data_IF_456266854635
#
_entry.id   IF_456266854635
#
_cell.length_a   1.000
_cell.length_b   1.000
_cell.length_c   1.000
_cell.angle_alpha   90.00
_cell.angle_beta   90.00
_cell.angle_gamma   90.00
#
_symmetry.space_group_name_H-M   'P 1'
#
loop_
_entity.id
_entity.type
_entity.pdbx_description
1 polymer ?
#
# COMPACT_ATOMS: atom_id res chain seq x y z
N UNK A 1 15.65 7.38 -88.07
CA UNK A 1 16.79 8.83 -87.69
C UNK A 1 16.17 9.42 -86.58
N UNK A 2 16.40 9.19 -85.12
CA UNK A 2 16.10 10.20 -84.35
C UNK A 2 17.30 9.49 -83.04
N UNK A 3 18.45 10.60 -83.28
CA UNK A 3 19.34 10.47 -82.09
C UNK A 3 19.14 10.78 -80.95
N UNK A 4 19.08 9.98 -79.98
CA UNK A 4 19.09 10.39 -78.93
C UNK A 4 20.20 11.28 -77.98
N UNK A 5 19.99 12.53 -77.46
CA UNK A 5 21.11 13.49 -77.31
C UNK A 5 21.18 13.30 -75.89
N UNK A 6 22.32 12.90 -75.69
CA UNK A 6 22.86 13.02 -73.78
C UNK A 6 22.77 14.27 -73.60
N UNK A 7 22.04 15.09 -72.60
CA UNK A 7 22.21 16.10 -72.35
C UNK A 7 23.41 15.98 -70.94
N UNK A 8 24.75 16.92 -71.46
CA UNK A 8 25.85 16.81 -70.23
C UNK A 8 24.91 16.81 -69.16
N UNK A 9 25.10 15.63 -67.56
CA UNK A 9 24.86 16.06 -66.58
C UNK A 9 25.53 16.87 -65.85
N UNK A 10 24.99 18.22 -64.99
CA UNK A 10 25.74 19.33 -65.07
C UNK A 10 26.20 19.02 -63.53
N UNK A 11 27.58 19.20 -63.67
CA UNK A 11 28.48 19.04 -62.68
C UNK A 11 28.16 19.13 -61.08
N UNK A 12 27.31 20.10 -60.85
CA UNK A 12 26.61 20.87 -59.28
C UNK A 12 25.77 19.44 -58.92
N UNK A 13 24.99 18.94 -59.93
CA UNK A 13 24.18 17.79 -60.37
C UNK A 13 24.66 16.75 -59.44
N UNK A 14 25.86 15.97 -59.88
CA UNK A 14 26.69 15.04 -59.56
C UNK A 14 27.56 14.79 -57.89
N UNK A 15 27.83 16.50 -58.06
CA UNK A 15 28.83 16.62 -56.63
C UNK A 15 27.47 17.12 -55.49
N UNK A 16 26.20 17.45 -55.61
CA UNK A 16 25.21 17.10 -54.52
C UNK A 16 24.32 16.11 -54.29
N UNK A 17 24.28 15.25 -55.21
CA UNK A 17 24.31 13.41 -54.91
C UNK A 17 25.30 12.79 -54.48
N UNK A 18 26.47 13.23 -54.35
CA UNK A 18 28.18 12.59 -53.74
C UNK A 18 27.26 12.79 -52.86
N UNK A 19 27.74 14.06 -52.46
CA UNK A 19 27.36 14.79 -51.03
C UNK A 19 26.34 14.64 -49.87
N UNK A 20 25.14 14.28 -50.82
CA UNK A 20 23.84 13.59 -49.99
C UNK A 20 23.84 12.01 -50.15
N UNK A 21 24.74 11.66 -50.76
CA UNK A 21 24.89 9.96 -50.07
C UNK A 21 26.30 9.76 -49.35
N UNK A 22 27.07 10.57 -49.45
CA UNK A 22 28.29 10.82 -48.07
C UNK A 22 27.17 11.07 -46.78
N UNK A 23 26.60 12.28 -47.10
CA UNK A 23 26.29 12.43 -45.48
C UNK A 23 24.77 10.98 -45.36
N UNK A 24 23.79 10.41 -45.96
CA UNK A 24 23.04 9.09 -45.66
C UNK A 24 24.59 8.36 -44.92
N UNK A 25 25.54 7.81 -45.68
CA UNK A 25 26.62 7.16 -45.51
C UNK A 25 26.65 7.41 -43.81
N UNK A 26 27.14 8.39 -43.32
CA UNK A 26 27.52 9.22 -42.34
C UNK A 26 26.40 8.53 -41.35
N UNK A 27 25.11 9.24 -41.76
CA UNK A 27 24.06 9.20 -41.23
C UNK A 27 23.75 7.40 -40.60
N UNK A 28 24.23 6.47 -41.68
CA UNK A 28 23.97 5.04 -41.55
C UNK A 28 25.05 4.36 -40.80
N UNK A 29 25.93 5.20 -40.10
CA UNK A 29 27.29 4.78 -39.56
C UNK A 29 27.52 5.51 -37.94
N UNK A 30 25.93 5.84 -37.58
CA UNK A 30 25.80 6.80 -36.79
C UNK A 30 24.63 6.55 -36.10
N UNK A 31 24.41 4.88 -36.12
CA UNK A 31 23.55 3.74 -35.73
C UNK A 31 24.53 3.47 -34.95
N UNK A 32 24.80 3.88 -33.49
CA UNK A 32 25.79 3.09 -31.74
C UNK A 32 24.71 2.43 -31.71
N UNK A 33 24.74 1.49 -32.27
CA UNK A 33 23.88 0.16 -31.23
C UNK A 33 24.22 0.03 -30.13
N UNK A 34 23.21 0.55 -28.94
CA UNK A 34 23.81 -0.18 -27.78
C UNK A 34 23.72 -1.51 -27.94
N UNK A 35 24.56 -2.07 -27.59
CA UNK A 35 24.61 -3.52 -27.50
C UNK A 35 23.87 -3.83 -25.98
N UNK A 36 23.41 -5.46 -25.82
CA UNK A 36 23.22 -5.87 -24.32
C UNK A 36 24.29 -5.64 -23.02
N UNK A 37 25.72 -5.39 -23.72
CA UNK A 37 26.34 -5.42 -22.92
C UNK A 37 26.47 -4.22 -22.18
N UNK A 38 26.38 -3.34 -22.92
CA UNK A 38 26.24 -1.67 -22.96
C UNK A 38 25.27 -1.15 -21.90
N UNK A 39 23.96 -2.08 -22.65
CA UNK A 39 23.03 -1.97 -21.13
C UNK A 39 23.06 -2.02 -20.16
N UNK A 40 23.30 -3.63 -19.99
CA UNK A 40 23.71 -4.58 -18.70
C UNK A 40 24.80 -3.83 -18.10
N UNK A 41 25.97 -3.06 -18.08
CA UNK A 41 26.60 -1.77 -17.62
C UNK A 41 26.08 -0.78 -17.07
N UNK A 42 25.47 -0.18 -17.94
CA UNK A 42 24.53 1.10 -17.54
C UNK A 42 23.52 0.47 -16.43
N UNK A 43 22.97 -0.55 -16.32
CA UNK A 43 21.59 -1.04 -15.35
C UNK A 43 22.45 -1.30 -13.77
N UNK A 44 24.00 -1.71 -13.90
CA UNK A 44 24.88 -1.86 -12.31
C UNK A 44 24.91 -0.37 -12.01
N UNK A 45 25.20 0.40 -12.50
CA UNK A 45 25.38 2.05 -11.85
C UNK A 45 24.50 2.19 -10.96
N UNK A 46 25.28 3.11 -9.91
CA UNK A 46 24.20 3.35 -8.96
C UNK A 46 23.09 4.64 -9.05
N UNK A 47 23.11 5.27 -10.36
CA UNK A 47 22.59 6.61 -10.81
C UNK A 47 21.47 5.89 -12.12
N UNK A 48 21.17 4.76 -11.97
CA UNK A 48 20.33 3.92 -12.55
C UNK A 48 19.06 3.71 -12.21
N UNK A 49 18.76 2.31 -11.99
CA UNK A 49 17.03 2.58 -11.18
C UNK A 49 17.44 2.08 -9.95
N UNK A 50 16.93 2.61 -8.54
CA UNK A 50 16.91 2.15 -7.49
C UNK A 50 15.07 1.77 -7.15
N UNK A 51 15.38 1.08 -5.91
CA UNK A 51 13.63 0.75 -5.30
C UNK A 51 14.07 0.70 -3.67
N UNK A 52 13.04 1.36 -3.43
CA UNK A 52 12.81 1.72 -1.86
C UNK A 52 11.44 0.96 -1.31
N UNK A 53 11.76 0.67 -0.11
CA UNK A 53 9.94 0.60 0.63
C UNK A 53 10.11 1.80 1.42
N UNK A 54 8.89 2.90 1.33
CA UNK A 54 8.61 3.90 2.18
C UNK A 54 7.37 3.67 3.33
N UNK A 55 8.01 2.98 4.41
CA UNK A 55 7.09 3.54 5.67
C UNK A 55 5.94 4.55 5.85
N UNK A 56 5.03 5.13 6.17
CA UNK A 56 4.57 6.03 6.77
C UNK A 56 3.65 5.84 7.79
N UNK A 57 4.46 6.74 9.23
CA UNK A 57 3.61 6.38 10.32
C UNK A 57 2.04 6.71 9.66
N UNK A 58 1.22 6.24 11.64
CA UNK A 58 0.05 6.53 11.78
C UNK A 58 -0.23 7.82 11.30
N UNK A 59 -1.44 8.69 10.76
CA UNK A 59 -1.85 9.54 11.26
C UNK A 59 -3.23 9.70 11.70
N UNK A 60 -4.04 10.72 11.57
CA UNK A 60 -4.98 11.45 12.39
C UNK A 60 -6.84 10.62 12.10
N UNK A 61 -6.55 10.48 10.73
CA UNK A 61 -7.90 10.18 10.07
C UNK A 61 -8.39 8.28 10.00
N UNK A 62 -9.02 8.10 10.19
CA UNK A 62 -9.42 6.87 10.10
C UNK A 62 -8.72 5.88 8.86
N UNK A 63 -9.01 6.57 7.54
CA UNK A 63 -7.88 5.66 6.61
C UNK A 63 -6.36 5.90 6.84
N UNK A 64 -5.79 7.04 7.66
CA UNK A 64 -4.12 6.83 7.81
C UNK A 64 -4.16 5.92 9.02
N UNK A 65 -4.96 5.63 9.88
CA UNK A 65 -4.72 5.25 11.19
C UNK A 65 -3.54 4.52 11.36
N UNK A 66 -3.82 3.57 10.24
CA UNK A 66 -2.83 2.36 10.20
C UNK A 66 -1.34 2.67 10.14
N UNK A 67 -0.82 3.97 9.10
CA UNK A 67 0.21 4.26 8.93
C UNK A 67 -0.48 3.68 7.19
N UNK A 68 1.00 3.69 6.35
CA UNK A 68 0.65 3.21 4.76
C UNK A 68 2.40 3.07 4.48
N UNK A 69 2.26 2.55 3.27
CA UNK A 69 3.14 1.44 2.50
C UNK A 69 3.31 1.90 1.20
N UNK A 70 4.31 2.35 0.83
CA UNK A 70 4.31 2.68 -0.66
C UNK A 70 5.58 2.71 -1.30
N UNK A 71 6.06 1.80 -2.72
CA UNK A 71 7.52 1.75 -3.20
C UNK A 71 7.79 3.15 -3.94
N UNK A 72 9.06 3.92 -3.74
CA UNK A 72 9.68 4.33 -4.42
C UNK A 72 10.60 4.09 -5.24
N UNK A 73 10.41 4.17 -6.53
CA UNK A 73 11.30 3.94 -7.96
C UNK A 73 11.86 5.17 -8.66
N UNK A 74 13.38 5.05 -8.35
CA UNK A 74 14.22 5.77 -8.71
C UNK A 74 15.09 5.99 -9.98
N UNK A 75 15.10 6.97 -11.06
CA UNK A 75 16.17 6.80 -12.04
C UNK A 75 16.75 8.36 -12.18
N UNK A 76 17.92 8.32 -11.48
CA UNK A 76 18.80 10.07 -11.66
C UNK A 76 18.86 9.93 -12.90
N UNK A 77 19.72 8.97 -13.45
CA UNK A 77 20.34 9.05 -15.28
C UNK A 77 19.06 9.96 -15.83
N UNK A 78 17.56 9.32 -15.68
CA UNK A 78 16.82 9.59 -16.47
C UNK A 78 15.54 11.21 -15.97
N UNK A 79 16.50 11.51 -14.48
CA UNK A 79 15.97 12.41 -13.62
C UNK A 79 13.87 11.99 -13.55
N UNK A 80 13.99 10.85 -13.08
CA UNK A 80 12.81 10.09 -12.74
C UNK A 80 12.58 10.00 -11.31
N UNK A 81 11.63 10.46 -10.86
CA UNK A 81 11.22 9.82 -9.32
C UNK A 81 10.38 9.74 -8.83
N UNK A 82 9.50 8.14 -8.37
CA UNK A 82 8.04 7.99 -8.02
C UNK A 82 8.11 7.24 -7.43
N UNK A 83 6.84 7.35 -6.69
CA UNK A 83 6.09 6.52 -5.62
C UNK A 83 4.94 6.16 -5.99
N UNK A 84 4.83 4.96 -5.88
CA UNK A 84 3.92 4.07 -5.91
C UNK A 84 3.25 3.29 -4.92
N UNK A 85 2.17 3.79 -4.52
CA UNK A 85 1.15 3.56 -3.62
C UNK A 85 -0.34 2.42 -3.93
N UNK A 86 -1.13 1.60 -3.14
CA UNK A 86 -2.63 1.04 -3.30
C UNK A 86 -3.39 1.44 -2.46
N UNK A 87 -4.11 2.26 -2.80
CA UNK A 87 -5.37 2.42 -2.10
C UNK A 87 -6.73 2.73 -2.22
N UNK A 88 -7.46 2.70 -1.52
CA UNK A 88 -9.01 2.97 -2.02
C UNK A 88 -9.58 4.10 -2.85
N UNK A 89 -9.73 3.39 -3.95
CA UNK A 89 -10.19 4.52 -4.90
C UNK A 89 -11.90 5.02 -4.77
N UNK A 90 -11.70 6.15 -4.55
CA UNK A 90 -12.54 7.33 -3.39
C UNK A 90 -12.73 8.45 -4.69
N UNK A 91 -14.05 8.62 -4.58
CA UNK A 91 -14.81 10.01 -5.58
C UNK A 91 -14.71 10.91 -4.16
N UNK A 92 -14.69 12.23 -4.70
CA UNK A 92 -14.43 13.01 -3.32
C UNK A 92 -16.37 13.01 -2.52
N UNK A 93 -17.12 12.65 -3.35
CA UNK A 93 -18.25 12.70 -2.42
C UNK A 93 -18.75 11.28 -2.16
N UNK A 94 -17.55 10.00 -2.02
CA UNK A 94 -17.72 8.96 -1.58
C UNK A 94 -17.40 8.83 0.28
N UNK A 95 -18.31 7.95 1.00
CA UNK A 95 -18.14 7.64 1.73
C UNK A 95 -17.36 6.51 2.11
N UNK A 96 -15.85 6.47 2.41
CA UNK A 96 -14.99 4.76 2.85
C UNK A 96 -15.64 3.81 3.08
N UNK A 97 -16.52 4.28 4.45
CA UNK A 97 -17.40 3.29 5.25
C UNK A 97 -18.58 2.76 4.84
N UNK A 98 -19.13 3.74 4.10
CA UNK A 98 -20.35 3.57 3.58
C UNK A 98 -20.24 2.50 2.31
N UNK A 99 -19.00 2.44 1.66
CA UNK A 99 -18.35 1.58 0.44
C UNK A 99 -18.24 0.50 1.08
N UNK A 100 -17.62 0.54 2.11
CA UNK A 100 -16.67 -0.49 2.66
C UNK A 100 -18.15 -1.52 3.31
N UNK A 101 -19.21 -0.90 3.92
CA UNK A 101 -20.47 -1.43 4.70
C UNK A 101 -21.26 -2.26 3.28
N UNK A 102 -21.47 -2.04 2.25
CA UNK A 102 -21.99 -2.08 1.12
C UNK A 102 -20.95 -3.20 0.32
N UNK A 103 -19.96 -3.42 0.67
CA UNK A 103 -18.83 -4.40 -0.52
C UNK A 103 -18.37 -3.83 -1.91
N UNK A 104 -18.70 -2.18 -1.99
CA UNK A 104 -18.29 -1.71 -2.71
C UNK A 104 -16.90 -1.04 -3.18
N UNK A 105 -16.35 -1.02 -2.01
CA UNK A 105 -14.76 -0.70 -1.93
C UNK A 105 -13.83 -1.30 -2.89
N UNK A 106 -13.45 -0.06 -4.04
CA UNK A 106 -12.17 -0.87 -4.98
C UNK A 106 -10.96 -0.32 -4.27
N UNK A 107 -9.96 -1.03 -4.91
CA UNK A 107 -8.59 -0.22 -5.08
C UNK A 107 -8.22 0.67 -6.10
N UNK A 108 -7.00 1.14 -6.19
CA UNK A 108 -6.33 1.12 -7.44
C UNK A 108 -4.91 1.39 -7.18
N UNK A 109 -4.03 0.93 -7.93
CA UNK A 109 -2.62 1.61 -7.59
C UNK A 109 -2.42 2.96 -8.72
N UNK A 110 -1.90 3.92 -7.38
CA UNK A 110 -1.36 5.68 -7.93
C UNK A 110 0.47 5.75 -7.79
N UNK A 111 0.61 6.63 -9.09
CA UNK A 111 1.85 6.80 -9.12
C UNK A 111 1.56 8.63 -8.96
N UNK A 112 2.68 9.34 -8.03
CA UNK A 112 2.85 10.51 -7.64
C UNK A 112 4.27 10.58 -7.77
N UNK A 113 4.63 11.38 -8.18
CA UNK A 113 5.88 11.89 -8.12
C UNK A 113 6.48 11.99 -6.34
N UNK A 114 7.64 11.85 -6.27
CA UNK A 114 8.29 11.58 -4.88
C UNK A 114 8.10 12.45 -3.82
N UNK A 115 8.15 13.57 -4.87
CA UNK A 115 8.21 15.28 -4.31
C UNK A 115 6.71 15.11 -3.45
N UNK A 116 5.67 15.21 -4.33
CA UNK A 116 3.85 15.37 -4.20
C UNK A 116 3.75 14.55 -3.04
N UNK A 117 4.26 12.97 -3.31
CA UNK A 117 4.21 12.15 -2.25
C UNK A 117 4.33 12.65 -0.51
N UNK A 118 5.77 12.92 -0.39
CA UNK A 118 6.88 13.46 0.50
C UNK A 118 6.18 14.66 0.93
N UNK A 119 5.51 15.28 0.32
CA UNK A 119 4.85 16.97 0.99
C UNK A 119 3.80 16.84 1.69
N UNK A 120 2.74 16.01 0.77
CA UNK A 120 1.71 15.45 1.43
C UNK A 120 1.82 14.97 2.86
N UNK A 121 2.54 14.32 3.04
CA UNK A 121 2.98 13.19 4.24
C UNK A 121 3.66 14.45 5.12
N UNK A 122 4.03 15.35 4.64
CA UNK A 122 4.69 16.18 5.67
C UNK A 122 3.53 17.32 6.24
N UNK A 123 2.53 17.35 5.38
CA UNK A 123 1.06 18.55 5.33
C UNK A 123 0.44 17.69 6.53
N UNK A 124 0.64 16.49 6.38
CA UNK A 124 -0.33 15.87 7.44
C UNK A 124 0.62 15.49 9.12
N UNK A 125 1.97 16.30 9.05
CA UNK A 125 2.53 15.82 9.78
C UNK A 125 2.99 14.37 10.39
N UNK A 126 2.93 13.97 9.36
CA UNK A 126 3.47 12.66 9.81
C UNK A 126 5.02 12.50 9.08
N UNK A 127 5.68 11.14 9.51
CA UNK A 127 7.10 10.83 9.75
C UNK A 127 6.97 9.95 8.05
N UNK A 128 8.26 9.82 7.68
CA UNK A 128 8.41 8.20 6.73
C UNK A 128 9.70 8.14 7.28
N UNK A 129 9.51 6.30 6.86
CA UNK A 129 11.37 5.94 7.07
C UNK A 129 11.22 4.99 5.55
N UNK A 130 12.51 5.27 5.02
CA UNK A 130 13.05 4.13 4.33
C UNK A 130 13.65 3.43 3.95
N UNK A 131 13.51 1.99 2.87
CA UNK A 131 14.23 0.78 3.42
C UNK A 131 14.59 0.85 1.97
N UNK A 132 15.65 1.22 1.27
CA UNK A 132 16.19 0.14 -0.01
C UNK A 132 15.82 -0.93 -0.05
N UNK A 133 15.93 -1.55 -1.34
CA UNK A 133 16.08 -3.46 -1.54
C UNK A 133 17.05 -3.42 -2.19
N UNK A 134 17.55 -4.49 -1.47
CA UNK A 134 18.76 -4.96 -2.23
C UNK A 134 17.90 -5.81 -3.36
N UNK A 135 17.80 -5.48 -4.46
CA UNK A 135 17.24 -6.15 -5.81
C UNK A 135 18.12 -6.04 -6.63
N UNK A 136 18.48 -6.87 -7.85
CA UNK A 136 19.32 -7.11 -8.67
C UNK A 136 18.88 -6.02 -9.85
N UNK A 137 19.25 -5.55 -10.67
CA UNK A 137 19.03 -4.40 -11.73
C UNK A 137 17.49 -5.32 -12.89
N UNK A 138 17.90 -6.32 -12.88
CA UNK A 138 16.44 -6.99 -14.21
C UNK A 138 15.97 -7.27 -12.60
N UNK A 139 15.45 -7.69 -11.51
CA UNK A 139 14.52 -7.37 -10.67
C UNK A 139 14.24 -6.04 -10.56
N UNK A 140 14.45 -5.07 -10.61
CA UNK A 140 14.54 -3.91 -10.57
C UNK A 140 13.93 -3.24 -11.94
N UNK A 141 14.14 -3.44 -12.39
CA UNK A 141 13.47 -3.46 -14.07
C UNK A 141 12.15 -4.13 -13.94
N UNK A 142 12.13 -5.25 -13.46
CA UNK A 142 10.74 -6.06 -13.85
C UNK A 142 9.40 -5.19 -12.38
N UNK A 143 10.10 -4.80 -11.37
CA UNK A 143 9.21 -4.49 -10.38
C UNK A 143 8.17 -2.99 -10.83
N UNK A 144 8.99 -2.20 -11.82
CA UNK A 144 8.83 -1.01 -12.15
C UNK A 144 8.10 -1.24 -13.17
N UNK A 145 8.27 -2.05 -14.26
CA UNK A 145 7.61 -2.42 -15.04
C UNK A 145 5.71 -3.54 -14.12
N UNK A 146 5.90 -3.82 -13.91
CA UNK A 146 5.10 -4.45 -12.85
C UNK A 146 4.20 -3.14 -12.51
N UNK A 147 4.28 -2.17 -11.83
CA UNK A 147 4.18 -1.24 -10.88
C UNK A 147 3.40 0.08 -12.06
N UNK A 148 4.22 0.01 -13.18
CA UNK A 148 3.22 0.87 -14.62
C UNK A 148 2.01 -0.17 -14.55
N UNK A 149 2.39 -1.12 -15.21
CA UNK A 149 1.52 -2.09 -15.53
C UNK A 149 0.16 -2.31 -14.95
N UNK A 150 0.47 -2.08 -13.34
CA UNK A 150 -1.07 -2.29 -12.29
C UNK A 150 -1.58 -0.45 -12.02
N UNK A 151 -0.76 0.17 -12.70
CA UNK A 151 -1.57 1.44 -12.68
C UNK A 151 -1.92 2.01 -13.55
N UNK A 152 -1.53 1.58 -15.04
CA UNK A 152 -1.98 1.74 -16.51
C UNK A 152 -3.48 0.44 -16.36
N UNK A 153 -3.57 -0.36 -15.62
CA UNK A 153 -4.63 -1.16 -15.23
C UNK A 153 -5.63 -0.58 -14.80
N UNK A 154 -5.84 0.33 -13.89
CA UNK A 154 -6.75 1.13 -13.38
C UNK A 154 -7.21 0.70 -12.29
N UNK A 155 -8.78 1.11 -11.84
CA UNK A 155 -9.30 0.66 -10.84
C UNK A 155 -10.23 -0.36 -10.06
N UNK A 156 -9.56 -1.19 -10.75
CA UNK A 156 -10.47 -3.06 -10.78
C UNK A 156 -9.78 -3.86 -9.52
N UNK A 157 -9.30 -3.29 -8.34
CA UNK A 157 -9.18 -3.99 -7.48
C UNK A 157 -9.95 -4.35 -6.70
N UNK A 158 -10.61 -5.57 -6.21
CA UNK A 158 -10.93 -5.72 -4.59
C UNK A 158 -10.48 -4.51 -3.34
N UNK A 159 -10.51 -4.16 -2.99
CA UNK A 159 -10.24 -3.56 -1.44
C UNK A 159 -10.97 -4.21 -0.25
N UNK A 160 -9.47 -4.47 0.13
CA UNK A 160 -10.26 -5.55 1.53
C UNK A 160 -8.92 -5.21 2.77
N UNK A 161 -9.57 -4.28 3.89
CA UNK A 161 -8.29 -4.37 5.22
C UNK A 161 -7.82 -5.33 5.18
N UNK A 162 -8.23 -6.53 4.74
CA UNK A 162 -7.78 -8.02 5.40
C UNK A 162 -6.74 -9.06 4.72
N UNK A 163 -7.03 -8.54 2.95
CA UNK A 163 -6.99 -9.01 2.10
C UNK A 163 -5.89 -8.51 0.77
N UNK A 164 -6.67 -7.13 0.78
CA UNK A 164 -6.02 -6.64 -0.66
C UNK A 164 -5.80 -5.17 0.00
N UNK A 165 -4.55 -4.89 0.76
CA UNK A 165 -4.51 -3.45 1.40
C UNK A 165 -3.01 -2.95 0.81
N UNK A 166 -2.66 -2.12 1.17
CA UNK A 166 -1.45 -1.32 0.94
C UNK A 166 -0.30 -2.28 1.11
N UNK A 167 -0.04 -3.14 2.43
CA UNK A 167 1.11 -3.82 2.59
C UNK A 167 0.94 -4.93 1.68
N UNK A 168 -0.20 -5.74 1.05
CA UNK A 168 -0.36 -7.64 0.76
C UNK A 168 -0.24 -6.85 -0.82
N UNK A 169 -1.11 -6.02 -1.40
CA UNK A 169 -0.68 -5.64 -2.74
C UNK A 169 0.36 -5.49 -3.09
N UNK A 170 1.57 -4.20 -2.39
CA UNK A 170 2.49 -3.74 -2.97
C UNK A 170 3.75 -5.19 -2.74
N UNK A 171 3.39 -6.22 -1.71
CA UNK A 171 4.46 -6.90 -1.16
C UNK A 171 4.41 -7.93 -2.56
N UNK A 172 2.87 -8.18 -3.03
CA UNK A 172 2.58 -9.26 -4.05
C UNK A 172 3.06 -8.57 -5.18
N UNK A 173 3.70 -7.27 -5.31
CA UNK A 173 4.51 -6.40 -6.91
C UNK A 173 5.64 -7.02 -6.52
N UNK A 174 6.23 -6.81 -5.51
CA UNK A 174 7.73 -7.33 -5.78
C UNK A 174 8.01 -8.65 -5.41
N UNK A 175 7.20 -9.46 -4.77
CA UNK A 175 7.04 -11.30 -4.88
C UNK A 175 7.00 -11.58 -6.43
N UNK A 176 6.24 -10.78 -7.23
CA UNK A 176 6.23 -10.75 -8.68
C UNK A 176 7.59 -10.76 -9.79
N UNK A 177 8.13 -9.31 -8.94
CA UNK A 177 9.56 -8.88 -10.21
C UNK A 177 10.52 -10.27 -9.61
N UNK A 178 10.63 -10.90 -8.10
CA UNK A 178 11.46 -11.54 -7.37
C UNK A 178 10.84 -13.16 -8.37
N UNK A 179 10.07 -13.27 -8.87
CA UNK A 179 9.56 -14.67 -9.21
C UNK A 179 9.59 -16.03 -7.99
N UNK A 180 9.47 -15.52 -6.44
CA UNK A 180 9.68 -16.07 -5.39
C UNK A 180 8.37 -15.72 -4.25
N UNK A 181 7.45 -16.41 -4.14
CA UNK A 181 7.11 -16.46 -2.30
C UNK A 181 7.86 -15.71 -1.19
N UNK A 182 8.53 -14.61 -1.41
CA UNK A 182 9.47 -14.47 0.10
C UNK A 182 8.93 -14.12 1.06
N UNK A 183 8.00 -13.41 1.08
CA UNK A 183 7.32 -13.01 2.57
C UNK A 183 6.45 -14.06 2.73
N UNK A 184 6.20 -15.33 2.51
CA UNK A 184 5.23 -16.47 3.27
C UNK A 184 6.48 -17.82 3.19
N UNK A 185 8.10 -16.90 3.50
CA UNK A 185 9.14 -17.91 3.57
C UNK A 185 9.08 -18.58 4.89
N UNK A 186 9.36 -20.15 5.17
CA UNK A 186 9.32 -20.47 6.66
C UNK A 186 9.98 -19.62 7.94
N UNK A 187 11.30 -18.80 7.10
CA UNK A 187 12.33 -17.72 8.09
C UNK A 187 11.41 -16.45 8.64
N UNK A 188 10.29 -15.98 7.59
CA UNK A 188 9.86 -15.40 7.87
C UNK A 188 8.41 -15.33 8.79
N UNK A 189 7.30 -16.22 7.95
CA UNK A 189 6.08 -16.83 8.55
C UNK A 189 6.60 -16.86 9.93
N UNK A 190 7.33 -17.53 10.35
CA UNK A 190 7.45 -17.46 12.13
C UNK A 190 7.47 -16.50 13.20
N UNK A 191 8.02 -14.99 12.37
CA UNK A 191 8.03 -13.88 12.87
C UNK A 191 7.06 -12.75 12.45
N UNK A 192 5.73 -13.30 12.02
CA UNK A 192 4.43 -12.79 11.85
C UNK A 192 3.43 -13.17 13.19
N UNK A 193 2.40 -12.32 13.45
CA UNK A 193 1.42 -12.26 14.30
C UNK A 193 0.61 -13.51 13.94
N UNK A 194 -0.13 -14.48 14.74
CA UNK A 194 -1.33 -15.64 14.71
C UNK A 194 -2.44 -14.81 14.23
N UNK A 195 -2.45 -13.59 13.78
CA UNK A 195 -3.96 -13.03 13.49
C UNK A 195 -3.54 -11.42 13.28
N UNK A 196 -4.47 -11.33 12.54
CA UNK A 196 -4.04 -9.57 12.09
C UNK A 196 -4.95 -8.58 13.15
N UNK A 197 -5.34 -9.15 14.08
CA UNK A 197 -6.37 -8.54 15.23
C UNK A 197 -4.96 -7.90 16.07
N UNK A 198 -4.02 -8.25 15.98
CA UNK A 198 -2.72 -7.42 16.41
C UNK A 198 -2.04 -6.11 16.09
N UNK A 199 -2.78 -6.21 14.10
CA UNK A 199 -3.00 -4.39 13.44
C UNK A 199 -3.69 -3.50 14.15
N UNK A 200 -4.86 -3.80 13.94
CA UNK A 200 -5.77 -3.26 14.61
C UNK A 200 -5.72 -2.61 15.71
N UNK A 201 -5.30 -3.04 16.73
CA UNK A 201 -4.56 -2.93 18.29
C UNK A 201 -4.17 -1.30 17.94
N UNK A 202 -2.62 -2.00 17.02
CA UNK A 202 -1.42 -1.07 17.08
C UNK A 202 -2.19 0.40 16.54
N UNK A 203 -2.97 0.02 15.12
CA UNK A 203 -3.49 0.81 14.59
C UNK A 203 -4.53 2.09 15.12
N UNK A 204 -5.31 1.55 16.37
CA UNK A 204 -6.44 2.16 16.60
C UNK A 204 -5.97 2.75 17.97
N UNK A 205 -4.38 3.03 18.52
CA UNK A 205 -4.01 2.67 19.85
C UNK A 205 -4.65 4.29 20.49
N UNK A 206 -4.68 5.20 19.53
CA UNK A 206 -4.86 6.59 19.66
C UNK A 206 -6.73 6.85 19.42
N UNK A 207 -7.33 5.60 19.11
CA UNK A 207 -8.74 6.05 18.69
C UNK A 207 -9.26 4.61 19.37
N UNK A 208 -9.15 4.36 20.95
CA UNK A 208 -10.31 3.34 21.16
C UNK A 208 -11.36 3.09 20.77
N UNK A 209 -12.33 3.58 20.52
CA UNK A 209 -13.73 3.20 20.17
C UNK A 209 -14.01 2.69 18.77
N UNK A 210 -12.85 3.62 17.92
CA UNK A 210 -12.85 3.21 16.49
C UNK A 210 -12.12 1.86 16.40
N UNK A 211 -10.77 1.74 17.06
CA UNK A 211 -10.68 0.08 17.16
C UNK A 211 -11.53 -0.25 17.40
N UNK A 212 -12.34 -0.59 19.21
CA UNK A 212 -13.53 -1.75 19.05
C UNK A 212 -14.88 -1.62 17.76
N UNK A 213 -14.61 -0.73 17.44
CA UNK A 213 -15.86 -0.70 16.35
C UNK A 213 -15.64 -1.66 14.85
N UNK A 214 -14.04 -1.16 14.55
CA UNK A 214 -13.66 -2.10 13.28
C UNK A 214 -13.26 -3.15 14.13
N UNK A 215 -12.80 -3.76 15.31
CA UNK A 215 -12.65 -5.23 15.74
C UNK A 215 -13.82 -5.83 15.38
N UNK A 216 -15.07 -5.34 15.96
CA UNK A 216 -16.44 -5.29 15.43
C UNK A 216 -17.05 -5.74 14.59
N UNK A 217 -16.81 -5.11 13.13
CA UNK A 217 -16.94 -4.70 11.97
C UNK A 217 -15.99 -5.68 10.96
N UNK A 218 -14.72 -6.12 11.05
CA UNK A 218 -13.80 -6.95 10.48
C UNK A 218 -13.96 -8.65 10.61
N UNK A 219 -14.52 -8.57 11.73
CA UNK A 219 -15.24 -10.53 11.39
C UNK A 219 -13.76 -11.37 11.24
N UNK A 220 -14.51 -12.61 10.92
CA UNK A 220 -12.94 -13.41 10.81
C UNK A 220 -12.04 -13.59 10.06
N UNK A 221 -12.07 -12.35 9.28
CA UNK A 221 -11.26 -12.55 7.80
C UNK A 221 -10.13 -11.62 8.29
N UNK A 222 -9.53 -10.95 9.57
CA UNK A 222 -8.87 -10.53 10.28
C UNK A 222 -8.17 -11.64 11.82
N UNK A 223 -8.99 -12.64 12.08
CA UNK A 223 -8.98 -13.89 12.41
C UNK A 223 -8.14 -14.74 12.11
N UNK A 224 -8.21 -15.24 10.75
CA UNK A 224 -7.81 -15.87 10.17
C UNK A 224 -7.48 -15.66 8.64
N UNK A 225 -6.34 -15.32 8.68
CA UNK A 225 -5.94 -14.45 7.10
C UNK A 225 -5.82 -15.89 6.36
N UNK A 226 -6.07 -15.81 4.74
CA UNK A 226 -5.88 -16.82 3.99
C UNK A 226 -4.18 -17.23 3.38
N UNK A 227 -3.70 -16.05 3.87
CA UNK A 227 -2.23 -15.66 3.30
C UNK A 227 -1.19 -14.90 4.37
N UNK A 228 -0.27 -15.69 4.40
CA UNK A 228 0.89 -14.90 5.42
C UNK A 228 1.29 -13.37 5.40
N UNK A 229 1.25 -13.24 3.41
CA UNK A 229 1.22 -11.73 3.38
C UNK A 229 0.44 -10.83 3.72
N UNK A 230 -0.88 -11.61 4.03
CA UNK A 230 -2.30 -10.77 4.41
C UNK A 230 -1.86 -9.96 6.14
N UNK A 231 -1.11 -10.79 6.24
CA UNK A 231 -0.39 -10.81 8.27
C UNK A 231 0.12 -8.87 8.42
N UNK A 232 0.69 -8.61 7.21
CA UNK A 232 1.74 -7.29 7.10
C UNK A 232 0.92 -5.84 7.45
N UNK A 233 1.54 -5.27 8.27
CA UNK A 233 1.07 -4.11 8.09
C UNK A 233 2.40 -3.09 8.43
N UNK A 234 2.21 -1.87 8.20
CA UNK A 234 3.35 -0.84 8.09
C UNK A 234 4.15 -0.99 8.95
N UNK A 235 4.02 -1.07 10.49
CA UNK A 235 5.03 -1.27 11.62
C UNK A 235 5.36 -2.30 11.48
N UNK A 236 5.09 -3.44 10.80
CA UNK A 236 5.79 -4.74 11.15
C UNK A 236 7.10 -4.74 9.81
N UNK A 237 7.20 -4.13 8.65
CA UNK A 237 7.73 -3.84 7.64
C UNK A 237 8.99 -4.07 8.01
N UNK A 238 9.74 -2.83 8.99
CA UNK A 238 11.38 -2.79 9.19
C UNK A 238 11.88 -3.75 10.37
N UNK A 239 10.76 -4.79 10.83
CA UNK A 239 10.93 -6.00 11.52
C UNK A 239 10.92 -7.44 10.85
N UNK A 240 10.28 -7.11 10.01
CA UNK A 240 9.96 -8.25 9.19
C UNK A 240 11.17 -8.79 8.06
N UNK A 241 11.51 -7.64 7.25
CA UNK A 241 11.96 -7.12 5.71
C UNK A 241 13.27 -7.64 6.10
N UNK A 242 14.16 -7.50 6.96
CA UNK A 242 15.68 -8.48 7.31
C UNK A 242 15.71 -9.62 7.13
N UNK A 243 14.37 -10.29 7.50
CA UNK A 243 14.73 -11.94 7.34
C UNK A 243 14.19 -12.36 6.00
N UNK A 244 13.52 -11.26 5.07
CA UNK A 244 13.15 -11.70 3.55
C UNK A 244 14.26 -11.80 2.96
N UNK A 245 14.66 -12.64 2.09
CA UNK A 245 15.98 -13.05 1.58
C UNK A 245 15.65 -12.80 0.29
N UNK A 246 16.59 -12.04 -0.85
CA UNK A 246 16.14 -12.39 -2.21
C UNK A 246 16.89 -13.34 -2.66
N UNK A 247 16.35 -14.39 -3.51
CA UNK A 247 16.40 -15.80 -4.16
C UNK A 247 17.45 -15.43 -4.81
N UNK A 248 17.90 -14.56 -6.04
CA UNK A 248 18.64 -14.54 -7.28
C UNK A 248 20.27 -14.62 -6.47
N UNK A 249 20.51 -13.94 -5.11
CA UNK A 249 21.81 -13.65 -4.46
C UNK A 249 21.82 -14.09 -3.08
N UNK A 250 20.35 -14.68 -2.41
CA UNK A 250 20.87 -15.23 -0.79
C UNK A 250 20.83 -14.31 0.02
N UNK A 251 20.94 -12.72 -0.38
CA UNK A 251 21.11 -11.90 0.39
C UNK A 251 19.52 -11.23 1.08
N UNK A 252 19.45 -10.79 2.44
CA UNK A 252 18.02 -10.13 3.13
C UNK A 252 17.67 -8.94 1.94
N UNK A 253 16.44 -9.10 1.61
CA UNK A 253 15.86 -7.68 0.49
C UNK A 253 16.06 -6.56 1.39
N UNK A 254 16.57 -6.39 2.77
CA UNK A 254 17.13 -4.66 3.22
C UNK A 254 17.81 -5.26 3.96
N UNK A 255 18.72 -4.07 4.20
CA UNK A 255 19.80 -4.32 5.14
C UNK A 255 19.70 -3.75 6.52
N UNK A 256 19.83 -4.15 7.71
CA UNK A 256 19.18 -4.63 8.80
C UNK A 256 19.54 -2.93 9.55
N UNK A 257 20.20 -2.21 9.12
CA UNK A 257 20.69 -1.29 9.58
C UNK A 257 20.18 0.03 9.21
N UNK A 258 18.30 -0.35 9.06
CA UNK A 258 17.35 0.91 9.01
C UNK A 258 16.92 1.00 10.10
N UNK A 259 16.78 1.71 10.81
CA UNK A 259 16.54 2.18 12.24
C UNK A 259 15.11 2.09 12.71
N UNK A 260 15.25 0.89 13.94
CA UNK A 260 13.87 1.10 14.58
C UNK A 260 13.29 2.15 14.64
N UNK A 261 12.89 3.04 14.25
CA UNK A 261 12.07 4.14 14.99
C UNK A 261 10.48 3.51 15.06
N UNK A 262 10.84 3.25 16.47
CA UNK A 262 9.33 2.72 16.77
C UNK A 262 8.28 4.20 17.00
N UNK A 263 7.37 4.12 16.13
CA UNK A 263 6.25 4.93 15.61
C UNK A 263 5.25 4.60 17.53
N UNK A 264 6.13 5.50 18.47
CA UNK A 264 5.26 5.75 19.59
C UNK A 264 3.68 5.17 19.48
N UNK A 265 3.45 4.22 19.66
CA UNK A 265 2.27 4.29 19.88
C UNK A 265 1.42 4.78 21.30
N UNK A 266 0.94 5.50 21.91
CA UNK A 266 0.14 6.38 22.87
C UNK A 266 -0.79 4.96 23.01
N UNK A 267 -0.45 4.57 24.11
CA UNK A 267 -1.29 3.26 24.73
C UNK A 267 -2.88 3.93 24.52
N UNK A 268 -3.65 2.87 25.11
CA UNK A 268 -5.24 3.36 25.37
C UNK A 268 -5.09 4.37 27.37
N UNK A 269 -5.00 5.43 26.79
CA UNK A 269 -5.32 6.59 28.28
C UNK A 269 -6.39 5.83 28.99
N UNK A 270 -6.82 6.56 29.65
CA UNK A 270 -7.89 6.63 30.42
C UNK A 270 -9.49 6.39 29.67
N UNK A 271 -9.63 6.55 28.37
CA UNK A 271 -10.68 6.56 27.89
C UNK A 271 -10.66 4.69 26.82
N UNK A 272 -9.81 3.74 27.67
CA UNK A 272 -10.19 2.91 26.88
C UNK A 272 -11.14 2.33 27.19
N UNK A 273 -12.11 1.34 26.46
CA UNK A 273 -13.46 0.77 26.08
C UNK A 273 -13.53 0.51 27.67
N UNK A 274 -13.06 -0.65 27.80
CA UNK A 274 -13.05 -1.82 28.92
C UNK A 274 -13.36 -1.01 30.35
N UNK A 275 -12.67 -0.02 30.21
CA UNK A 275 -12.73 1.17 31.54
C UNK A 275 -13.83 1.90 31.27
N UNK A 276 -14.39 2.65 30.39
CA UNK A 276 -15.91 2.79 29.86
C UNK A 276 -17.23 1.97 29.87
N UNK A 277 -16.79 1.23 29.52
CA UNK A 277 -18.14 -0.47 29.81
C UNK A 277 -17.85 -0.74 31.39
N UNK A 278 -16.74 -0.61 32.21
CA UNK A 278 -16.81 -1.27 33.77
C UNK A 278 -17.59 0.16 34.03
N UNK A 279 -17.36 1.58 33.97
CA UNK A 279 -18.10 2.69 34.64
C UNK A 279 -20.04 2.34 34.31
N UNK A 280 -20.33 2.24 32.85
CA UNK A 280 -21.31 1.55 32.37
C UNK A 280 -21.78 0.98 33.65
N UNK A 281 -21.46 -0.54 33.70
CA UNK A 281 -21.45 -1.44 34.06
C UNK A 281 -21.96 -1.32 36.10
N UNK A 282 -21.14 -0.47 36.28
CA UNK A 282 -21.09 -0.04 37.46
C UNK A 282 -22.54 1.16 37.53
N UNK A 283 -22.83 2.06 36.99
CA UNK A 283 -23.86 2.56 36.42
C UNK A 283 -25.75 2.24 37.20
N UNK A 284 -25.03 0.58 35.52
CA UNK A 284 -26.45 -0.29 35.56
C UNK A 284 -26.57 -0.97 37.22
N UNK A 285 -25.65 -1.33 37.70
CA UNK A 285 -25.35 -1.83 39.03
C UNK A 285 -26.40 -0.92 40.07
N UNK A 286 -25.92 0.30 40.09
CA UNK A 286 -26.64 1.19 41.30
C UNK A 286 -27.80 1.48 40.62
N UNK A 287 -28.34 2.18 39.64
CA UNK A 287 -29.58 2.33 38.74
C UNK A 287 -30.28 0.70 38.94
N UNK A 288 -30.15 -0.91 39.26
CA UNK A 288 -30.92 -1.43 39.75
C UNK A 288 -31.01 -1.59 41.06
N UNK A 289 -30.29 -1.84 41.78
CA UNK A 289 -30.47 -1.85 43.43
C UNK A 289 -31.31 -0.38 43.74
N UNK A 290 -30.98 0.68 43.41
CA UNK A 290 -31.94 1.82 43.58
C UNK A 290 -33.37 1.39 43.44
N UNK A 291 -33.76 1.07 41.81
CA UNK A 291 -34.95 0.58 41.43
C UNK A 291 -35.16 -0.13 42.46
N UNK A 292 -34.91 -1.42 42.75
CA UNK A 292 -35.25 -2.58 44.03
C UNK A 292 -35.92 -2.00 45.26
N UNK A 293 -34.62 -1.09 45.67
CA UNK A 293 -35.29 -0.24 46.62
C UNK A 293 -36.52 1.11 46.62
N UNK A 294 -37.22 0.54 45.16
CA UNK A 294 -38.18 1.35 44.67
C UNK A 294 -37.96 3.47 44.92
N UNK A 295 -36.65 3.18 44.45
CA UNK A 295 -36.42 4.60 44.36
C UNK A 295 -35.28 4.82 42.74
N UNK A 296 -35.54 6.08 41.67
CA UNK A 296 -34.92 6.54 41.02
C UNK A 296 -35.85 5.45 39.90
N UNK A 297 -36.98 4.65 39.66
CA UNK A 297 -37.59 3.84 38.64
C UNK A 297 -37.48 4.33 37.32
N UNK A 298 -37.63 5.83 37.13
CA UNK A 298 -38.11 6.33 35.76
C UNK A 298 -36.56 6.28 35.27
N UNK A 299 -35.52 6.92 36.09
CA UNK A 299 -33.83 6.98 35.71
C UNK A 299 -33.38 5.22 35.07
N UNK A 300 -33.66 4.35 35.55
CA UNK A 300 -33.38 3.10 35.49
C UNK A 300 -33.88 2.77 34.42
N UNK A 301 -35.50 2.96 34.27
CA UNK A 301 -36.05 2.51 32.67
C UNK A 301 -35.26 3.48 31.86
N UNK A 302 -34.98 4.62 31.65
CA UNK A 302 -34.61 5.11 30.69
C UNK A 302 -33.28 4.90 30.45
N UNK A 303 -32.56 4.18 31.60
CA UNK A 303 -31.06 3.63 31.24
C UNK A 303 -31.17 2.42 30.42
N UNK A 304 -32.06 1.58 30.96
CA UNK A 304 -32.25 0.16 30.11
C UNK A 304 -32.66 0.51 28.53
N UNK A 305 -33.70 1.50 28.42
CA UNK A 305 -34.17 1.68 27.29
C UNK A 305 -32.80 2.15 26.09
N UNK A 306 -31.95 2.82 26.77
CA UNK A 306 -30.65 3.81 26.25
C UNK A 306 -29.92 2.42 25.39
N UNK A 307 -29.52 2.01 26.59
CA UNK A 307 -28.50 0.48 26.68
C UNK A 307 -29.34 -0.32 25.45
N UNK A 308 -30.43 -0.88 25.74
CA UNK A 308 -31.25 -2.20 24.75
C UNK A 308 -31.09 -0.99 23.60
N UNK A 309 -31.41 0.15 23.23
CA UNK A 309 -31.55 0.59 22.01
C UNK A 309 -29.80 0.88 21.34
N UNK A 310 -28.99 1.40 22.15
CA UNK A 310 -27.99 1.28 21.38
C UNK A 310 -27.04 -0.47 21.39
N UNK A 311 -27.75 -1.43 21.79
CA UNK A 311 -27.60 -2.78 21.69
C UNK A 311 -28.12 -2.95 20.29
N UNK A 312 -29.25 -2.90 20.17
CA UNK A 312 -30.40 -3.15 18.97
C UNK A 312 -29.49 -2.33 17.65
N UNK A 313 -29.45 -1.14 17.96
CA UNK A 313 -28.63 -0.64 16.68
C UNK A 313 -27.67 -1.11 16.15
N UNK A 314 -26.10 -1.63 17.29
CA UNK A 314 -25.64 -2.12 17.04
C UNK A 314 -25.68 -3.33 16.19
N UNK A 315 -26.41 -4.47 16.67
CA UNK A 315 -27.16 -5.37 16.29
C UNK A 315 -27.84 -5.63 14.77
N UNK A 316 -28.60 -4.55 14.29
CA UNK A 316 -28.87 -4.06 13.11
C UNK A 316 -28.34 -4.35 12.11
N UNK A 317 -27.13 -3.31 12.71
CA UNK A 317 -25.68 -3.31 11.69
C UNK A 317 -25.02 -4.28 11.46
N UNK A 318 -24.59 -5.33 12.58
CA UNK A 318 -23.75 -6.23 12.73
C UNK A 318 -25.02 -7.55 11.48
N UNK A 319 -26.40 -7.81 11.78
CA UNK A 319 -27.05 -7.87 10.87
C UNK A 319 -27.48 -7.85 9.55
N UNK A 320 -27.28 -6.45 9.33
CA UNK A 320 -27.06 -6.09 8.11
C UNK A 320 -25.84 -6.24 7.12
N UNK A 321 -24.62 -6.03 8.05
CA UNK A 321 -23.21 -6.76 7.39
C UNK A 321 -23.26 -8.75 6.69
N UNK A 322 -23.96 -9.10 8.03
CA UNK A 322 -23.92 -10.61 7.67
C UNK A 322 -25.36 -11.08 6.65
N UNK A 323 -26.15 -9.82 6.75
CA UNK A 323 -27.04 -10.31 4.88
C UNK A 323 -26.00 -10.25 4.20
N UNK A 324 -25.50 -8.36 3.96
CA UNK A 324 -24.77 -8.39 2.68
C UNK A 324 -23.97 -9.41 2.31
N UNK A 325 -22.60 -10.10 3.55
CA UNK A 325 -21.90 -11.10 3.27
C UNK A 325 -22.44 -12.06 2.42
N UNK A 326 -23.55 -13.00 3.30
CA UNK A 326 -24.33 -14.06 2.36
C UNK A 326 -25.03 -13.80 0.97
N UNK A 327 -25.47 -12.77 1.01
CA UNK A 327 -26.43 -12.59 -0.26
C UNK A 327 -25.64 -11.66 -1.67
N UNK A 328 -24.50 -10.96 -0.99
CA UNK A 328 -23.88 -10.25 -2.11
C UNK A 328 -22.80 -10.86 -2.80
N UNK A 329 -22.47 -12.49 -3.01
CA UNK A 329 -21.01 -12.98 -2.15
C UNK A 329 -21.63 -14.45 -3.86
#
# INVERSE_FOLDING_TARGET
NKTIGWKPMCISQVTNRLFALVILLVMGHFSAWATEADLRELMQEDDYIKASLIVVSPGDAIYSAGGHLAIRMSCPVQSVDYVYEFDAALNDDESLVLLYLNRKLRGEYIRLFASDFLNNVHKENRQTEEYPLNLTPEQEVALWANLDDAVDGGSDFPFSPSEHNCCSMLLSVIESALQESVFSSPDVAERLEDSGRKSIEDFFSRAPFTGLLWNTLLGREFDTPKQAINLYYPKMIGKTLPFVKNPANGKPLIDSKSNDTIFKGDGYGAYAPHIVFLMVFVIACFLTFMNVKGRMCCASQIFDWCLLGVNAAVGCILWYMFCASVFTG
#
